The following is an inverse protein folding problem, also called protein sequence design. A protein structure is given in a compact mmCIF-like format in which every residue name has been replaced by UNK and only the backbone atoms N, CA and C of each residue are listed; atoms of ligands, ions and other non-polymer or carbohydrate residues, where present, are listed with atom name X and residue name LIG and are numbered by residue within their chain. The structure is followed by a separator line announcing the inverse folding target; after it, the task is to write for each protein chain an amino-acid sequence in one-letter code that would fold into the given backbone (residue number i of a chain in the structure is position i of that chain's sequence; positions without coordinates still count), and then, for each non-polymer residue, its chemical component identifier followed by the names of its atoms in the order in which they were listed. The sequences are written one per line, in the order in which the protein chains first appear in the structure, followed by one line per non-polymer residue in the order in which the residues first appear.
data_IF_017174365817
#
_entry.id   IF_017174365817
#
_cell.length_a   1.000
_cell.length_b   1.000
_cell.length_c   1.000
_cell.angle_alpha   90.00
_cell.angle_beta   90.00
_cell.angle_gamma   90.00
#
_symmetry.space_group_name_H-M   'P 1'
#
loop_
_entity.id
_entity.type
_entity.pdbx_description
1 polymer ?
#
# COMPACT_ATOMS: atom_id res chain seq x y z
N UNK A 1 3.66 17.17 -4.26
CA UNK A 1 2.87 16.24 -4.26
C UNK A 1 2.13 15.95 -2.67
N UNK A 2 0.85 16.48 -2.85
CA UNK A 2 -0.29 16.08 -2.00
C UNK A 2 -0.36 14.69 -1.43
N UNK A 3 0.59 13.96 -0.69
CA UNK A 3 -0.25 13.47 0.19
C UNK A 3 -1.34 13.44 0.95
N UNK A 4 -2.37 12.82 0.32
CA UNK A 4 -3.30 12.19 0.84
C UNK A 4 -3.43 12.05 2.26
N UNK A 5 -3.68 13.28 3.23
CA UNK A 5 -3.29 12.78 5.07
C UNK A 5 -4.43 12.22 5.71
N UNK A 6 -4.47 10.42 5.34
CA UNK A 6 -5.48 9.49 5.61
C UNK A 6 -4.84 10.08 7.10
N UNK A 7 -6.21 9.79 8.08
CA UNK A 7 -5.83 10.03 9.32
C UNK A 7 -5.09 8.68 9.95
N UNK A 8 -3.95 9.28 11.52
CA UNK A 8 -3.22 7.69 11.86
C UNK A 8 -4.23 6.24 12.01
N UNK A 9 -5.46 6.66 13.12
CA UNK A 9 -5.92 5.52 12.91
C UNK A 9 -6.64 4.92 11.89
N UNK A 10 -7.22 5.37 10.50
CA UNK A 10 -7.22 4.89 9.28
C UNK A 10 -6.06 4.15 9.05
N UNK A 11 -5.46 4.65 8.37
CA UNK A 11 -3.69 3.81 7.86
C UNK A 11 -3.60 2.64 8.96
N UNK A 12 -3.74 2.73 10.17
CA UNK A 12 -3.71 1.37 11.55
C UNK A 12 -4.58 0.40 11.15
N UNK A 13 -5.76 0.90 10.89
CA UNK A 13 -6.75 -0.15 10.35
C UNK A 13 -6.24 -1.13 9.26
N UNK A 14 -6.12 0.07 8.85
CA UNK A 14 -6.49 -0.45 6.56
C UNK A 14 -4.48 -1.80 7.03
N UNK A 15 -3.46 -1.20 7.46
CA UNK A 15 -2.36 -1.86 7.68
C UNK A 15 -2.76 -3.23 8.30
N UNK A 16 -3.58 -3.39 9.68
CA UNK A 16 -4.13 -4.30 10.32
C UNK A 16 -4.99 -5.47 9.69
N UNK A 17 -5.92 -4.57 8.84
CA UNK A 17 -6.91 -5.18 7.74
C UNK A 17 -5.86 -6.42 6.80
N UNK A 18 -4.82 -5.47 6.00
CA UNK A 18 -4.60 -6.02 4.59
C UNK A 18 -3.41 -6.91 5.45
N UNK A 19 -2.78 -7.20 6.51
CA UNK A 19 -2.13 -8.23 7.61
C UNK A 19 -2.40 -9.19 7.79
N UNK A 20 -3.95 -9.50 8.02
CA UNK A 20 -4.82 -10.43 8.36
C UNK A 20 -5.06 -10.88 7.41
N UNK A 21 -5.42 -10.04 5.84
CA UNK A 21 -5.57 -10.71 4.40
C UNK A 21 -4.45 -11.57 4.15
N UNK A 22 -3.16 -11.22 4.71
CA UNK A 22 -1.78 -12.12 3.90
C UNK A 22 -0.97 -11.35 2.92
N UNK A 23 -1.56 -10.21 3.05
CA UNK A 23 -0.58 -9.12 2.31
C UNK A 23 0.86 -8.72 2.39
N UNK A 24 1.17 -8.68 1.21
CA UNK A 24 3.25 -8.67 1.23
C UNK A 24 3.26 -7.18 2.44
N UNK A 25 4.86 -7.00 3.08
CA UNK A 25 4.98 -5.61 3.71
C UNK A 25 4.92 -4.75 3.08
N UNK A 26 5.77 -5.18 1.76
CA UNK A 26 6.17 -4.31 0.50
C UNK A 26 5.11 -3.53 -0.09
N UNK A 27 3.75 -3.95 -0.12
CA UNK A 27 2.76 -3.78 -1.26
C UNK A 27 1.60 -2.81 -0.30
N UNK A 28 1.75 -3.20 1.01
CA UNK A 28 1.04 -2.43 2.38
C UNK A 28 1.86 -1.23 2.19
N UNK A 29 3.20 -1.36 2.01
CA UNK A 29 3.69 0.03 2.55
C UNK A 29 3.91 1.16 1.12
N UNK A 30 3.92 0.51 -0.09
CA UNK A 30 3.59 1.14 -1.22
C UNK A 30 2.08 1.65 -0.80
N UNK A 31 1.21 0.83 -0.78
CA UNK A 31 -0.48 1.60 -0.68
C UNK A 31 -0.45 2.78 -0.32
N UNK A 32 0.56 2.70 0.99
CA UNK A 32 0.14 4.09 2.17
C UNK A 32 1.16 4.68 1.75
N UNK A 33 1.95 4.99 -0.11
CA UNK A 33 2.29 6.25 -0.04
C UNK A 33 4.02 6.01 0.46
N UNK A 34 4.49 5.20 1.37
CA UNK A 34 5.63 4.89 1.92
C UNK A 34 6.59 4.93 0.13
N UNK A 35 7.79 5.65 0.32
CA UNK A 35 8.74 4.89 -0.93
C UNK A 35 9.80 4.07 0.06
N UNK A 36 9.10 2.78 -1.28
CA UNK A 36 10.38 1.92 -0.87
C UNK A 36 12.02 2.13 -0.50
N UNK A 37 12.34 1.08 0.74
CA UNK A 37 13.74 1.85 1.58
C UNK A 37 14.05 0.57 1.43
N UNK A 38 15.80 0.25 1.56
CA UNK A 38 16.75 -0.96 1.65
C UNK A 38 16.05 -1.85 0.74
N UNK A 39 15.98 -2.68 1.54
CA UNK A 39 15.80 -4.32 1.51
C UNK A 39 14.78 -4.04 0.18
N UNK A 40 13.23 -3.42 0.27
CA UNK A 40 12.44 -2.65 -0.34
C UNK A 40 12.35 -2.49 -1.94
N UNK A 41 13.30 -1.54 -1.81
CA UNK A 41 13.89 -0.89 -3.04
C UNK A 41 14.83 -2.10 -4.12
N UNK A 42 15.78 -2.89 -3.08
CA UNK A 42 16.14 -3.94 -3.89
C UNK A 42 15.57 -4.51 -4.40
N UNK A 43 14.29 -5.29 -4.00
CA UNK A 43 12.85 -6.54 -4.34
C UNK A 43 12.23 -5.86 -5.30
N UNK A 44 12.38 -4.32 -5.76
CA UNK A 44 12.17 -3.28 -6.86
C UNK A 44 12.37 -3.08 -7.83
N UNK A 45 13.96 -3.31 -7.69
CA UNK A 45 15.12 -3.11 -8.81
C UNK A 45 15.66 -4.40 -9.19
N UNK A 46 15.21 -5.55 -8.29
CA UNK A 46 15.73 -6.77 -8.81
C UNK A 46 14.40 -7.47 -9.87
N UNK A 47 12.96 -6.50 -10.29
CA UNK A 47 11.92 -7.67 -10.57
C UNK A 47 11.22 -8.32 -10.12
N UNK A 48 11.55 -8.06 -8.34
CA UNK A 48 10.89 -9.42 -7.86
C UNK A 48 9.80 -8.97 -6.92
N UNK A 49 9.36 -7.45 -7.26
CA UNK A 49 7.74 -7.47 -6.87
C UNK A 49 6.89 -8.17 -7.74
N UNK A 50 5.54 -8.06 -6.96
CA UNK A 50 4.29 -8.49 -7.68
C UNK A 50 3.76 -7.29 -9.32
N UNK A 51 2.73 -7.83 -10.26
CA UNK A 51 2.83 -6.80 -10.98
C UNK A 51 1.52 -5.89 -10.12
N UNK A 52 1.16 -6.17 -9.01
CA UNK A 52 -0.26 -5.33 -8.39
C UNK A 52 1.36 -4.32 -7.44
N UNK A 53 2.17 -4.97 -7.06
CA UNK A 53 2.93 -3.35 -6.57
C UNK A 53 3.41 -2.72 -7.38
N UNK A 54 3.95 -3.10 -8.93
CA UNK A 54 4.40 -2.06 -10.17
C UNK A 54 3.36 -1.48 -9.93
N UNK A 55 2.22 -1.76 -10.37
CA UNK A 55 1.10 -0.89 -11.00
C UNK A 55 0.79 0.12 -9.59
N UNK A 56 0.40 -0.14 -8.42
CA UNK A 56 0.72 0.70 -7.01
C UNK A 56 2.24 1.70 -7.53
N UNK A 57 3.17 1.68 -7.64
CA UNK A 57 3.99 2.57 -7.60
C UNK A 57 3.80 3.43 -8.83
N UNK A 58 3.57 2.53 -9.90
CA UNK A 58 3.29 3.71 -11.48
C UNK A 58 2.25 4.50 -11.68
N UNK A 59 1.00 4.15 -11.11
CA UNK A 59 -0.21 4.56 -11.11
C UNK A 59 -0.70 5.04 -9.85
N UNK A 60 -0.63 6.29 -9.87
CA UNK A 60 -1.37 6.91 -8.62
C UNK A 60 -2.95 7.11 -8.46
N UNK A 61 -3.43 7.34 -9.25
CA UNK A 61 -4.81 7.09 -9.55
C UNK A 61 -5.11 5.45 -8.63
N UNK A 62 -4.33 4.83 -9.39
CA UNK A 62 -4.63 3.53 -9.30
C UNK A 62 -4.19 2.75 -7.62
N UNK A 63 -3.70 3.61 -7.14
CA UNK A 63 -3.09 3.72 -5.61
C UNK A 63 -4.02 4.55 -4.62
N UNK A 64 -4.91 5.36 -5.16
CA UNK A 64 -5.36 6.07 -4.52
C UNK A 64 -6.90 5.37 -4.59
N UNK A 65 -6.84 4.57 -5.54
CA UNK A 65 -8.54 4.09 -5.47
C UNK A 65 -8.93 2.42 -4.93
N UNK A 66 -7.23 2.20 -4.55
CA UNK A 66 -6.97 0.86 -4.12
C UNK A 66 -6.94 1.02 -2.10
N UNK A 67 -6.10 2.12 -2.30
CA UNK A 67 -6.31 2.83 -0.71
C UNK A 67 -7.93 2.90 -0.68
N UNK A 68 -8.98 4.11 -1.29
CA UNK A 68 -10.16 3.98 -0.79
C UNK A 68 -11.34 2.90 -0.61
N UNK A 69 -11.16 1.96 -1.94
CA UNK A 69 -11.53 -0.05 -1.31
C UNK A 69 -11.12 -0.23 -0.16
N UNK A 70 -9.55 -0.25 0.42
CA UNK A 70 -9.28 -1.12 1.16
C UNK A 70 -9.84 -0.36 2.74
N UNK A 71 -9.69 1.54 3.08
CA UNK A 71 -10.62 1.95 4.04
C UNK A 71 -11.50 1.71 4.19
N UNK A 72 -12.51 1.14 2.91
CA UNK A 72 -13.75 0.84 3.21
C UNK A 72 -14.35 -0.88 3.68
N UNK A 73 -13.29 -1.46 3.04
CA UNK A 73 -13.26 -2.90 3.58
C UNK A 73 -12.78 -3.12 5.04
N UNK A 74 -11.83 -2.21 5.15
CA UNK A 74 -11.35 -2.11 6.68
C UNK A 74 -12.54 -1.76 7.85
N UNK A 75 -13.53 -1.18 7.30
CA UNK A 75 -14.37 -0.86 8.15
C UNK A 75 -15.55 -2.01 8.64
N UNK A 76 -15.31 -3.08 7.70
CA UNK A 76 -16.48 -4.24 8.01
C UNK A 76 -16.02 -4.82 8.96
N UNK A 77 -14.65 -4.50 9.70
CA UNK A 77 -13.81 -5.54 10.80
C UNK A 77 -13.92 -5.00 11.89
#
# INVERSE_FOLDING_TARGET
MNSMKVEPIIRRRVYEYMRAQGYPRLTIKILMGYLPDGMDRMTVILGQGSEYDYKLLENEEFRLSELNKFIELSKAV
#
